data_IF_581044042979
#
_entry.id   IF_581044042979
#
_cell.length_a   1.000
_cell.length_b   1.000
_cell.length_c   1.000
_cell.angle_alpha   90.00
_cell.angle_beta   90.00
_cell.angle_gamma   90.00
#
_symmetry.space_group_name_H-M   'P 1'
#
loop_
_entity.id
_entity.type
_entity.pdbx_description
1 polymer ?
#
# COMPACT_ATOMS: atom_id res chain seq x y z
N UNK A 1 -63.62 -4.51 10.82
CA UNK A 1 -62.59 -3.46 10.23
C UNK A 1 -61.17 -2.85 10.81
N UNK A 2 -60.81 -3.93 9.57
CA UNK A 2 -59.11 -3.70 9.60
C UNK A 2 -58.71 -2.76 8.73
N UNK A 3 -57.82 -1.58 10.15
CA UNK A 3 -56.84 -0.49 9.72
C UNK A 3 -55.76 -0.92 9.33
N UNK A 4 -55.44 -1.23 8.06
CA UNK A 4 -54.13 -1.10 7.17
C UNK A 4 -53.15 0.11 7.29
N UNK A 5 -52.64 -0.20 8.11
CA UNK A 5 -50.92 0.92 8.11
C UNK A 5 -50.54 1.00 7.41
N UNK A 6 -50.35 1.79 6.26
CA UNK A 6 -49.64 1.78 5.26
C UNK A 6 -48.10 2.46 6.19
N UNK A 7 -47.13 1.81 5.75
CA UNK A 7 -45.71 2.17 6.02
C UNK A 7 -45.20 3.85 5.18
N UNK A 8 -44.59 4.17 6.05
CA UNK A 8 -44.19 5.42 5.39
C UNK A 8 -42.96 5.06 4.13
N UNK A 9 -43.36 5.54 3.12
CA UNK A 9 -42.41 5.36 1.71
C UNK A 9 -41.17 6.22 2.27
N UNK A 10 -39.96 5.32 2.08
CA UNK A 10 -38.83 5.87 2.15
C UNK A 10 -38.37 6.74 1.10
N UNK A 11 -37.82 8.17 1.48
CA UNK A 11 -36.95 8.79 0.21
C UNK A 11 -36.58 8.32 -0.52
N UNK A 12 -36.85 7.92 -1.97
CA UNK A 12 -35.58 7.07 -2.74
C UNK A 12 -34.91 8.55 -3.62
N UNK A 13 -33.72 8.52 -3.28
CA UNK A 13 -33.17 9.84 -4.77
C UNK A 13 -31.69 10.01 -4.31
N UNK A 14 -31.55 10.92 -3.20
CA UNK A 14 -30.50 11.87 -3.08
C UNK A 14 -28.94 11.03 -2.23
N UNK A 15 -29.38 10.06 -1.78
CA UNK A 15 -28.38 8.75 -0.99
C UNK A 15 -27.61 8.12 -1.86
N UNK A 16 -28.29 8.00 -3.42
CA UNK A 16 -27.37 6.88 -3.80
C UNK A 16 -26.37 7.57 -4.52
N UNK A 17 -26.35 8.54 -4.67
CA UNK A 17 -25.52 9.36 -5.90
C UNK A 17 -24.30 9.95 -5.07
N UNK A 18 -24.67 10.30 -4.02
CA UNK A 18 -23.59 10.88 -2.66
C UNK A 18 -22.53 9.33 -2.45
N UNK A 19 -23.17 8.23 -2.30
CA UNK A 19 -22.39 6.78 -1.94
C UNK A 19 -21.53 6.46 -2.79
N UNK A 20 -22.14 6.78 -4.56
CA UNK A 20 -21.40 6.47 -5.04
C UNK A 20 -20.04 7.44 -5.88
N UNK A 21 -20.06 8.58 -5.65
CA UNK A 21 -19.11 9.46 -5.92
C UNK A 21 -18.23 9.52 -4.26
N UNK A 22 -18.98 9.13 -3.55
CA UNK A 22 -17.56 8.50 -1.77
C UNK A 22 -16.98 7.37 -2.47
N UNK A 23 -17.09 6.36 -2.78
CA UNK A 23 -16.95 5.11 -3.15
C UNK A 23 -15.95 4.60 -4.36
N UNK A 24 -16.59 5.69 -5.06
CA UNK A 24 -15.48 5.81 -6.64
C UNK A 24 -14.46 7.67 -6.06
N UNK A 25 -14.85 7.72 -5.14
CA UNK A 25 -13.93 9.17 -5.09
C UNK A 25 -12.04 8.75 -5.71
N UNK A 26 -11.24 8.36 -5.70
CA UNK A 26 -10.28 7.65 -6.69
C UNK A 26 -10.44 7.66 -8.27
N UNK A 27 -11.02 7.07 -8.22
CA UNK A 27 -11.38 7.37 -9.76
C UNK A 27 -12.02 8.49 -10.28
N UNK A 28 -13.12 9.28 -9.60
CA UNK A 28 -13.30 10.51 -9.88
C UNK A 28 -11.79 11.23 -9.98
N UNK A 29 -11.44 11.27 -8.90
CA UNK A 29 -10.00 11.86 -8.78
C UNK A 29 -9.02 11.93 -9.93
N UNK A 30 -9.27 10.66 -10.47
CA UNK A 30 -8.30 10.42 -11.02
C UNK A 30 -8.73 10.67 -12.66
N UNK A 31 -9.96 11.00 -13.13
CA UNK A 31 -10.58 11.54 -14.19
C UNK A 31 -10.39 12.99 -13.90
N UNK A 32 -10.80 14.08 -13.10
CA UNK A 32 -10.42 15.35 -13.24
C UNK A 32 -8.87 15.76 -13.43
N UNK A 33 -8.16 15.23 -13.11
CA UNK A 33 -6.40 15.01 -13.18
C UNK A 33 -6.27 15.13 -14.32
N UNK A 34 -6.76 14.20 -15.41
CA UNK A 34 -6.75 12.97 -16.90
C UNK A 34 -7.14 14.65 -17.54
N UNK A 35 -8.30 15.34 -17.08
CA UNK A 35 -9.39 15.99 -17.74
C UNK A 35 -8.18 17.59 -17.77
N UNK A 36 -7.98 18.00 -16.49
CA UNK A 36 -7.22 19.13 -16.26
C UNK A 36 -5.85 19.31 -16.67
N UNK A 37 -5.44 18.07 -17.08
CA UNK A 37 -3.66 18.10 -17.47
C UNK A 37 -3.92 18.16 -18.95
N UNK A 38 -5.19 17.34 -19.29
CA UNK A 38 -5.14 17.43 -21.25
C UNK A 38 -5.64 18.94 -21.57
N UNK A 39 -6.42 19.90 -20.86
CA UNK A 39 -6.44 20.93 -21.17
C UNK A 39 -5.64 21.79 -20.92
N UNK A 40 -4.68 21.72 -20.35
CA UNK A 40 -3.58 22.45 -19.67
C UNK A 40 -2.12 21.86 -20.64
N UNK A 41 -2.01 21.07 -21.66
CA UNK A 41 -1.14 20.51 -22.38
C UNK A 41 -1.27 19.55 -23.43
N UNK A 42 -1.71 19.52 -24.08
CA UNK A 42 -1.99 18.49 -25.65
C UNK A 42 -0.74 17.52 -25.70
N UNK A 43 0.24 17.35 -24.69
CA UNK A 43 1.30 16.10 -24.78
C UNK A 43 0.69 15.10 -23.83
N UNK A 44 0.09 15.70 -22.49
CA UNK A 44 -0.59 15.12 -21.39
C UNK A 44 -1.16 13.61 -21.71
N UNK A 45 -2.13 13.66 -22.83
CA UNK A 45 -2.77 12.36 -23.22
C UNK A 45 -2.65 11.84 -24.47
N UNK A 46 -1.52 12.17 -24.79
CA UNK A 46 -0.32 11.41 -26.02
C UNK A 46 -0.62 9.72 -25.82
N UNK A 47 -0.64 8.75 -26.49
CA UNK A 47 -0.32 7.20 -26.39
C UNK A 47 1.34 7.66 -26.08
N UNK A 48 1.84 8.04 -26.16
CA UNK A 48 3.40 7.41 -25.63
C UNK A 48 3.58 7.97 -24.92
N UNK A 49 2.90 9.44 -24.14
CA UNK A 49 3.15 10.25 -22.48
C UNK A 49 2.26 8.87 -21.67
N UNK A 50 1.26 8.46 -22.16
CA UNK A 50 0.29 7.97 -21.45
C UNK A 50 1.41 6.20 -20.94
N UNK A 51 1.67 5.45 -21.98
CA UNK A 51 2.83 4.73 -21.77
C UNK A 51 3.72 4.86 -21.13
N UNK A 52 4.51 5.89 -21.15
CA UNK A 52 5.63 6.73 -20.02
C UNK A 52 4.69 6.57 -18.45
N UNK A 53 4.21 7.65 -18.27
CA UNK A 53 3.35 7.88 -16.84
C UNK A 53 2.85 6.33 -16.57
N UNK A 54 2.23 5.46 -17.34
CA UNK A 54 2.12 4.52 -16.69
C UNK A 54 3.13 3.57 -15.95
N UNK A 55 4.67 3.69 -17.15
CA UNK A 55 6.07 3.07 -16.32
C UNK A 55 6.05 3.77 -15.08
N UNK A 56 5.98 5.13 -14.77
CA UNK A 56 6.50 5.76 -13.69
C UNK A 56 5.37 5.19 -12.28
N UNK A 57 4.13 5.44 -13.11
CA UNK A 57 2.68 4.68 -11.95
C UNK A 57 3.34 2.87 -11.47
N UNK A 58 3.83 2.18 -12.23
CA UNK A 58 4.64 0.96 -11.94
C UNK A 58 5.22 0.82 -10.82
N UNK A 59 6.01 2.28 -10.46
CA UNK A 59 7.06 1.67 -9.58
C UNK A 59 6.49 2.20 -7.83
N UNK A 60 5.45 3.24 -8.24
CA UNK A 60 4.61 3.65 -6.65
C UNK A 60 3.88 2.69 -6.90
N UNK A 61 3.24 1.85 -7.63
CA UNK A 61 1.84 0.93 -7.61
C UNK A 61 2.64 -0.36 -6.96
N UNK A 62 4.02 -0.57 -7.10
CA UNK A 62 4.72 -1.61 -6.56
C UNK A 62 4.86 -1.58 -4.86
N UNK A 63 5.36 -0.16 -4.85
CA UNK A 63 5.93 -0.05 -3.70
C UNK A 63 4.11 -0.26 -2.95
N UNK A 64 2.96 0.51 -3.57
CA UNK A 64 1.72 0.60 -2.89
C UNK A 64 1.50 -0.53 -2.22
N UNK A 65 1.35 -1.89 -3.55
CA UNK A 65 0.84 -3.21 -3.22
C UNK A 65 1.73 -3.89 -2.11
N UNK A 66 2.83 -3.50 -1.49
CA UNK A 66 3.66 -3.81 -0.86
C UNK A 66 3.17 -3.18 0.50
N UNK A 67 3.21 -2.07 0.88
CA UNK A 67 2.29 -0.80 1.80
C UNK A 67 0.93 -1.67 1.80
N UNK A 68 -0.24 -1.44 1.29
CA UNK A 68 -1.18 -2.43 1.76
C UNK A 68 -1.28 -3.49 2.20
N UNK A 69 -0.49 -4.51 1.84
CA UNK A 69 -0.43 -5.63 2.79
C UNK A 69 -0.15 -5.20 4.38
N UNK A 70 0.64 -4.40 4.89
CA UNK A 70 1.08 -4.20 5.91
C UNK A 70 0.17 -3.22 6.39
N UNK A 71 -0.48 -2.32 6.12
CA UNK A 71 -1.22 -1.61 6.25
C UNK A 71 -2.78 -2.78 6.49
N UNK A 72 -3.00 -3.17 5.84
CA UNK A 72 -4.10 -3.86 6.01
C UNK A 72 -3.84 -4.96 7.26
N UNK A 73 -2.76 -4.86 7.96
CA UNK A 73 -2.52 -5.45 9.45
C UNK A 73 -2.36 -4.28 10.57
N UNK A 74 -2.48 -3.14 9.94
CA UNK A 74 -3.15 -2.39 11.14
C UNK A 74 -1.11 -1.72 11.29
N UNK A 75 -0.02 -2.17 10.31
CA UNK A 75 1.25 -1.53 10.47
C UNK A 75 1.66 -0.47 9.44
N UNK A 76 2.80 0.04 9.53
CA UNK A 76 3.51 1.49 8.18
C UNK A 76 4.79 0.74 8.15
N UNK A 77 4.88 0.76 6.82
CA UNK A 77 6.40 0.16 6.37
C UNK A 77 7.16 1.24 5.86
N UNK A 78 7.73 2.61 6.71
CA UNK A 78 8.71 3.04 6.54
C UNK A 78 10.08 3.14 5.86
N UNK A 79 10.46 1.99 5.28
CA UNK A 79 11.51 1.52 5.21
C UNK A 79 11.72 0.97 3.76
N UNK A 80 10.22 1.00 2.88
CA UNK A 80 10.20 0.56 1.49
C UNK A 80 10.95 1.65 0.72
N UNK A 81 10.70 2.92 0.34
CA UNK A 81 11.85 3.71 -0.18
C UNK A 81 12.96 3.42 -0.55
N UNK A 82 13.81 3.52 1.12
CA UNK A 82 15.40 2.70 1.39
C UNK A 82 15.11 1.48 0.64
N UNK A 83 14.73 0.84 0.95
CA UNK A 83 14.77 -0.90 0.53
C UNK A 83 14.72 -1.02 -1.26
N UNK A 84 14.27 0.29 -1.48
CA UNK A 84 14.07 0.45 -2.93
C UNK A 84 15.46 0.65 -3.30
N UNK A 85 15.74 1.91 -2.72
CA UNK A 85 17.10 2.71 -3.14
C UNK A 85 18.35 1.74 -2.79
N UNK A 86 18.45 1.03 -1.52
CA UNK A 86 19.39 -0.08 -1.43
C UNK A 86 19.43 -1.63 -2.70
N UNK A 87 17.99 -1.93 -3.19
CA UNK A 87 17.93 -2.82 -3.95
C UNK A 87 18.55 -2.49 -5.60
N UNK A 88 18.21 -1.02 -5.64
CA UNK A 88 18.85 -0.60 -6.76
C UNK A 88 20.44 -0.44 -7.12
N UNK A 89 21.10 -0.46 -5.54
CA UNK A 89 22.25 0.06 -5.23
C UNK A 89 23.07 -1.92 -5.31
N UNK A 90 22.54 -2.92 -5.12
CA UNK A 90 23.04 -4.26 -5.20
C UNK A 90 22.67 -4.91 -6.45
N UNK A 91 21.61 -4.31 -7.12
CA UNK A 91 21.42 -4.82 -8.89
C UNK A 91 22.53 -3.82 -9.30
N UNK A 92 22.82 -2.64 -9.21
CA UNK A 92 23.78 -2.02 -9.87
C UNK A 92 25.15 -2.76 -9.37
N UNK A 93 25.80 -3.03 -8.36
CA UNK A 93 26.91 -3.71 -7.65
C UNK A 93 27.03 -4.75 -8.60
N UNK A 94 26.05 -5.56 -8.70
CA UNK A 94 26.22 -6.95 -9.54
C UNK A 94 26.16 -7.14 -11.29
N UNK A 95 25.81 -5.93 -11.28
CA UNK A 95 25.89 -5.72 -12.97
C UNK A 95 27.60 -5.25 -13.03
N UNK A 96 27.86 -4.86 -12.34
CA UNK A 96 29.12 -4.39 -12.48
C UNK A 96 30.59 -4.92 -12.15
N UNK A 97 29.93 -6.15 -12.05
CA UNK A 97 31.05 -7.28 -11.04
C UNK A 97 31.25 -7.55 -10.36
N UNK A 98 31.12 -8.78 -9.42
CA UNK A 98 31.73 -8.82 -7.75
C UNK A 98 33.04 -9.31 -8.20
N UNK A 99 33.95 -8.38 -7.74
CA UNK A 99 35.49 -9.12 -7.38
C UNK A 99 36.09 -9.69 -6.23
N UNK A 100 36.66 -11.01 -6.27
CA UNK A 100 36.32 -12.39 -5.63
C UNK A 100 38.32 -12.41 -5.55
N UNK A 101 38.40 -11.40 -4.35
CA UNK A 101 39.66 -10.59 -4.19
C UNK A 101 40.73 -11.94 -4.20
N UNK A 102 40.11 -13.11 -3.91
CA UNK A 102 40.84 -14.67 -3.52
C UNK A 102 41.41 -15.30 -4.26
N UNK A 103 40.67 -15.10 -5.20
CA UNK A 103 40.92 -15.85 -6.58
C UNK A 103 41.08 -14.88 -7.69
N UNK A 104 41.36 -13.97 -8.11
CA UNK A 104 41.42 -12.99 -8.91
C UNK A 104 40.71 -12.31 -9.76
N UNK A 105 39.77 -13.01 -9.52
CA UNK A 105 38.57 -13.28 -10.56
C UNK A 105 37.45 -12.41 -10.09
N UNK A 106 36.79 -11.76 -11.68
CA UNK A 106 35.69 -10.61 -11.19
C UNK A 106 34.03 -11.85 -11.93
N UNK A 107 32.95 -12.15 -11.29
CA UNK A 107 32.18 -12.74 -11.42
C UNK A 107 31.02 -11.35 -12.02
N UNK A 108 30.31 -11.74 -12.90
CA UNK A 108 29.67 -11.09 -13.87
C UNK A 108 28.08 -11.83 -13.72
N UNK A 109 26.95 -11.65 -12.91
CA UNK A 109 25.85 -12.53 -12.48
C UNK A 109 25.16 -12.11 -13.86
N UNK A 110 24.50 -13.40 -14.60
CA UNK A 110 23.67 -13.15 -15.76
C UNK A 110 22.28 -12.24 -15.06
N UNK A 111 21.56 -11.54 -15.57
CA UNK A 111 20.44 -10.87 -15.32
C UNK A 111 19.21 -10.94 -14.68
N UNK A 112 18.76 -12.44 -14.62
CA UNK A 112 18.30 -13.28 -13.91
C UNK A 112 18.53 -13.43 -12.54
N UNK A 113 19.73 -14.00 -12.47
CA UNK A 113 20.19 -14.02 -11.40
C UNK A 113 20.23 -12.81 -10.14
N UNK A 114 20.72 -11.37 -10.56
CA UNK A 114 20.53 -10.25 -10.38
C UNK A 114 18.94 -9.84 -9.94
N UNK A 115 17.73 -10.52 -10.09
CA UNK A 115 16.63 -9.97 -9.66
C UNK A 115 16.38 -10.70 -8.89
N UNK A 116 16.65 -12.26 -9.02
CA UNK A 116 16.39 -13.07 -7.93
C UNK A 116 17.10 -12.44 -6.41
N UNK A 117 18.57 -12.78 -6.62
CA UNK A 117 19.30 -11.96 -5.28
C UNK A 117 19.03 -10.55 -4.78
N UNK A 118 18.30 -9.95 -5.92
CA UNK A 118 17.81 -8.61 -5.06
C UNK A 118 16.15 -8.79 -4.52
N UNK A 119 15.85 -9.37 -5.00
CA UNK A 119 14.26 -10.01 -4.61
C UNK A 119 14.42 -10.45 -3.20
N UNK A 120 15.51 -11.43 -3.17
CA UNK A 120 16.00 -12.00 -1.78
C UNK A 120 16.59 -11.00 -0.68
N UNK A 121 17.15 -9.84 -1.15
CA UNK A 121 17.34 -9.16 -0.03
C UNK A 121 16.46 -8.13 0.65
N UNK A 122 15.69 -7.95 -0.62
CA UNK A 122 14.13 -7.03 -0.62
C UNK A 122 13.39 -8.16 0.69
N UNK A 123 13.55 -9.33 0.45
CA UNK A 123 12.84 -10.21 1.51
C UNK A 123 12.97 -10.26 2.75
N UNK A 124 14.92 -10.21 2.50
CA UNK A 124 15.86 -9.94 3.79
C UNK A 124 14.70 -8.77 4.86
N UNK A 125 14.97 -8.04 4.43
CA UNK A 125 15.21 -6.71 4.64
C UNK A 125 13.54 -6.37 5.33
N UNK A 126 12.78 -6.89 4.71
CA UNK A 126 11.22 -6.95 5.23
C UNK A 126 10.95 -8.23 6.17
N UNK A 127 11.44 -9.40 5.97
CA UNK A 127 11.78 -10.09 6.90
C UNK A 127 12.49 -9.82 8.81
N UNK A 128 13.24 -8.96 8.59
CA UNK A 128 14.15 -8.63 9.59
C UNK A 128 13.21 -7.50 10.42
N UNK A 129 12.49 -6.74 9.54
CA UNK A 129 11.29 -5.82 10.00
C UNK A 129 10.46 -6.82 11.04
N UNK A 130 9.81 -7.51 10.09
CA UNK A 130 8.84 -8.59 10.19
C UNK A 130 8.91 -9.40 11.50
N UNK A 131 9.78 -9.78 12.01
CA UNK A 131 10.40 -10.04 12.89
C UNK A 131 10.31 -9.73 14.79
N UNK A 132 11.19 -8.27 14.43
CA UNK A 132 11.44 -7.26 15.40
C UNK A 132 9.66 -6.70 15.84
N UNK A 133 9.11 -6.74 15.10
CA UNK A 133 7.33 -6.27 15.26
C UNK A 133 6.70 -7.10 15.63
N UNK A 134 6.76 -8.81 15.06
CA UNK A 134 5.99 -9.72 15.64
C UNK A 134 6.70 -10.77 17.03
N UNK A 135 7.91 -10.63 17.06
CA UNK A 135 8.31 -11.66 17.97
C UNK A 135 8.86 -10.41 19.04
N UNK A 136 9.64 -9.61 18.87
CA UNK A 136 10.25 -8.39 19.73
C UNK A 136 9.28 -7.29 20.23
N UNK A 137 7.80 -7.34 19.43
CA UNK A 137 7.05 -6.57 19.81
C UNK A 137 7.33 -4.70 19.64
N UNK A 138 8.18 -4.64 19.04
CA UNK A 138 8.91 -3.10 18.37
C UNK A 138 7.15 -2.41 17.64
N UNK A 139 7.08 -1.45 18.06
CA UNK A 139 6.01 -0.77 17.45
C UNK A 139 7.03 -0.32 15.90
N UNK A 140 5.75 -0.81 14.55
CA UNK A 140 5.68 -0.96 13.29
C UNK A 140 6.83 0.36 13.04
N UNK A 141 6.03 1.60 13.54
CA UNK A 141 7.07 3.04 13.07
C UNK A 141 8.47 2.90 13.50
N UNK A 142 8.57 2.43 14.82
CA UNK A 142 10.01 2.64 15.52
C UNK A 142 11.37 1.52 14.84
N UNK A 143 10.16 0.23 14.13
CA UNK A 143 11.25 -0.87 13.12
C UNK A 143 11.59 -0.42 12.58
N UNK A 144 10.60 -0.04 11.30
CA UNK A 144 10.65 0.45 9.84
C UNK A 144 11.47 2.08 9.52
N UNK A 145 11.32 2.64 10.54
CA UNK A 145 11.97 3.74 10.71
C UNK A 145 13.54 3.41 11.20
N UNK A 146 13.78 2.80 11.75
CA UNK A 146 15.70 2.32 12.07
C UNK A 146 15.89 1.76 10.88
N UNK A 147 14.91 0.67 10.13
CA UNK A 147 15.43 -0.14 9.03
C UNK A 147 15.39 1.24 7.65
N UNK A 148 14.92 1.71 7.77
CA UNK A 148 14.94 3.08 6.50
C UNK A 148 16.31 3.57 6.71
N UNK A 149 16.98 3.58 7.70
CA UNK A 149 18.12 4.65 7.77
C UNK A 149 19.21 3.65 7.75
N UNK A 150 19.20 2.06 8.65
CA UNK A 150 20.04 1.31 7.93
C UNK A 150 20.22 1.19 6.31
N UNK A 151 19.28 0.80 5.73
CA UNK A 151 18.80 0.34 4.16
C UNK A 151 19.41 1.54 3.70
N UNK A 152 19.50 2.79 3.92
CA UNK A 152 19.50 4.11 3.38
C UNK A 152 21.28 3.92 3.14
N UNK A 153 21.91 3.71 4.56
CA UNK A 153 23.00 3.90 5.09
C UNK A 153 24.14 3.29 4.56
N UNK A 154 23.61 1.84 4.25
CA UNK A 154 24.22 0.67 3.51
C UNK A 154 24.37 0.78 2.62
N UNK A 155 22.86 1.58 1.98
CA UNK A 155 23.21 1.70 0.09
C UNK A 155 24.53 2.43 -0.14
N UNK A 156 24.39 3.85 0.82
CA UNK A 156 25.46 5.43 0.80
C UNK A 156 27.08 4.69 1.09
N UNK A 157 27.09 3.39 1.88
CA UNK A 157 27.79 2.90 2.05
C UNK A 157 28.67 2.25 1.19
N UNK A 158 28.68 1.33 0.41
CA UNK A 158 28.36 0.14 -0.90
C UNK A 158 28.75 1.11 -2.18
N UNK A 159 28.10 2.58 -1.91
CA UNK A 159 28.63 3.63 -3.56
C UNK A 159 29.60 4.30 -3.00
N UNK A 160 30.08 4.65 -1.67
CA UNK A 160 30.69 5.76 -1.15
C UNK A 160 29.57 6.82 -1.19
N UNK A 161 28.31 7.37 -1.85
CA UNK A 161 27.76 8.09 -1.90
C UNK A 161 27.52 8.62 -3.14
N UNK A 162 27.78 7.81 -4.46
CA UNK A 162 28.05 7.76 -5.60
C UNK A 162 27.12 7.26 -6.49
N UNK A 163 26.80 6.95 -7.64
CA UNK A 163 25.55 6.56 -8.60
C UNK A 163 26.43 5.13 -9.37
N UNK A 164 25.83 3.94 -9.12
CA UNK A 164 26.26 3.13 -10.60
C UNK A 164 25.59 3.86 -11.57
N UNK A 165 26.41 3.85 -12.57
CA UNK A 165 26.12 4.09 -13.67
C UNK A 165 26.31 2.91 -15.10
N UNK A 166 25.39 3.13 -15.99
CA UNK A 166 25.80 2.19 -17.15
C UNK A 166 25.69 0.74 -16.95
N UNK A 167 24.28 0.65 -16.24
CA UNK A 167 23.83 -0.75 -16.27
C UNK A 167 23.12 -1.70 -17.51
N UNK A 168 23.19 -1.27 -18.47
CA UNK A 168 23.26 -2.11 -19.60
C UNK A 168 23.76 -3.38 -20.08
N UNK A 169 25.30 -3.47 -19.37
CA UNK A 169 25.78 -4.84 -18.77
C UNK A 169 26.55 -5.08 -20.12
N UNK A 170 27.17 -5.56 -20.86
CA UNK A 170 28.25 -5.89 -21.46
C UNK A 170 27.86 -7.25 -22.10
N UNK A 171 27.87 -7.70 -23.38
CA UNK A 171 27.52 -8.48 -24.36
C UNK A 171 28.91 -10.02 -23.90
N UNK A 172 30.15 -9.29 -24.17
CA UNK A 172 31.04 -9.81 -23.75
C UNK A 172 31.09 -10.51 -22.71
N UNK A 173 30.53 -10.48 -21.77
CA UNK A 173 30.54 -10.50 -20.28
C UNK A 173 28.79 -11.41 -19.85
N UNK A 174 27.95 -11.60 -20.88
CA UNK A 174 26.83 -12.10 -20.79
C UNK A 174 26.26 -11.60 -19.52
N UNK A 175 26.19 -10.24 -19.14
CA UNK A 175 25.20 -9.55 -18.39
C UNK A 175 24.12 -8.65 -19.01
N UNK A 176 23.85 -8.44 -20.43
CA UNK A 176 23.37 -7.49 -20.99
C UNK A 176 21.93 -7.83 -21.07
N UNK A 177 20.90 -6.94 -20.58
CA UNK A 177 19.19 -6.91 -21.23
C UNK A 177 18.85 -6.46 -19.37
N UNK A 178 19.50 -5.30 -18.57
CA UNK A 178 18.72 -5.20 -17.36
C UNK A 178 18.15 -4.39 -17.48
N UNK A 179 18.09 -3.47 -19.17
CA UNK A 179 17.76 -2.44 -19.20
C UNK A 179 16.01 -2.70 -19.63
N UNK A 180 15.85 -4.46 -20.47
CA UNK A 180 14.94 -4.68 -20.84
C UNK A 180 13.72 -4.44 -19.57
N UNK A 181 13.67 -4.50 -18.23
CA UNK A 181 13.04 -4.33 -17.24
C UNK A 181 12.28 -2.94 -17.29
N UNK A 182 13.14 -2.11 -17.89
CA UNK A 182 12.44 -0.49 -17.85
C UNK A 182 12.04 -0.03 -19.02
N UNK A 183 12.94 -0.05 -20.17
CA UNK A 183 12.75 0.38 -21.76
C UNK A 183 12.19 -0.55 -22.64
N UNK A 184 12.18 -2.08 -22.76
CA UNK A 184 11.38 -2.35 -23.63
C UNK A 184 10.23 -2.59 -23.17
N UNK A 185 9.33 -2.62 -24.74
CA UNK A 185 8.06 -2.81 -24.30
C UNK A 185 7.27 -4.39 -25.34
N UNK A 186 6.71 -4.99 -24.09
CA UNK A 186 5.85 -5.98 -24.98
C UNK A 186 4.52 -5.81 -25.06
N UNK A 187 4.28 -6.03 -26.53
CA UNK A 187 2.69 -5.80 -27.04
C UNK A 187 2.42 -4.14 -27.01
N UNK A 188 3.74 -3.44 -26.88
CA UNK A 188 3.67 -2.20 -27.29
C UNK A 188 3.57 -1.60 -25.57
N UNK A 189 3.33 -2.12 -25.05
CA UNK A 189 3.45 -1.63 -23.35
C UNK A 189 5.16 -1.77 -22.22
N UNK A 190 5.19 -0.79 -21.58
CA UNK A 190 6.27 -1.02 -21.00
C UNK A 190 6.48 -2.80 -20.39
N UNK A 191 7.45 -2.77 -20.21
CA UNK A 191 7.99 -4.26 -19.71
C UNK A 191 7.50 -4.06 -17.84
N UNK A 192 7.60 -3.03 -17.23
CA UNK A 192 7.36 -2.33 -16.14
C UNK A 192 6.01 -2.69 -15.15
N UNK A 193 4.97 -2.23 -16.42
CA UNK A 193 3.40 -2.12 -16.35
C UNK A 193 3.01 -3.44 -16.21
N UNK A 194 3.93 -4.78 -17.36
CA UNK A 194 3.39 -6.05 -16.87
C UNK A 194 3.62 -6.61 -15.53
N UNK A 195 5.03 -6.15 -15.28
CA UNK A 195 4.98 -6.28 -13.76
C UNK A 195 4.43 -6.00 -12.39
N UNK A 196 4.31 -4.89 -12.67
CA UNK A 196 2.91 -4.35 -11.88
C UNK A 196 1.79 -4.96 -11.89
N UNK A 197 1.32 -5.45 -13.17
CA UNK A 197 0.24 -6.34 -13.46
C UNK A 197 0.26 -7.67 -12.53
N UNK A 198 0.81 -8.41 -13.22
CA UNK A 198 1.11 -9.56 -12.20
C UNK A 198 1.24 -8.89 -11.17
N UNK A 199 2.11 -8.90 -9.95
CA UNK A 199 2.29 -8.84 -8.87
C UNK A 199 1.15 -8.37 -8.29
N UNK A 200 -0.04 -7.24 -8.87
CA UNK A 200 -1.72 -6.70 -8.63
C UNK A 200 -2.59 -7.91 -8.99
N UNK A 201 -2.15 -9.08 -9.91
CA UNK A 201 -3.36 -9.75 -9.97
C UNK A 201 -2.85 -11.43 -8.91
N UNK A 202 -1.34 -11.73 -8.51
CA UNK A 202 -0.78 -12.31 -7.37
C UNK A 202 -1.58 -11.91 -6.37
N UNK A 203 -1.13 -10.46 -5.93
CA UNK A 203 -1.61 -9.58 -4.71
C UNK A 203 -3.38 -10.00 -4.53
N UNK A 204 -3.80 -9.92 -5.55
CA UNK A 204 -5.64 -9.80 -5.75
C UNK A 204 -6.12 -11.32 -5.17
N UNK A 205 -5.03 -12.11 -6.35
CA UNK A 205 -5.38 -13.71 -5.56
C UNK A 205 -5.36 -13.97 -4.60
N UNK A 206 -4.40 -13.74 -3.72
CA UNK A 206 -3.98 -13.76 -2.34
C UNK A 206 -5.18 -13.07 -1.53
N UNK A 207 -4.98 -11.75 -1.64
CA UNK A 207 -6.09 -11.31 -0.60
C UNK A 207 -7.73 -11.87 -0.43
N UNK A 208 -7.77 -12.45 -1.74
CA UNK A 208 -9.26 -12.73 -2.38
C UNK A 208 -9.87 -14.21 -2.29
N UNK A 209 -8.65 -14.82 -2.81
CA UNK A 209 -9.01 -16.44 -2.77
C UNK A 209 -8.42 -17.38 -1.76
N UNK A 210 -7.41 -16.72 -0.69
CA UNK A 210 -6.81 -18.04 -0.11
C UNK A 210 -6.66 -17.23 1.69
N UNK A 211 -6.90 -18.36 2.31
CA UNK A 211 -6.69 -18.29 3.31
C UNK A 211 -5.86 -17.23 4.27
N UNK A 212 -4.76 -16.83 3.49
CA UNK A 212 -3.93 -16.00 4.67
C UNK A 212 -4.70 -14.83 4.33
N UNK A 213 -5.26 -14.17 3.03
CA UNK A 213 -6.29 -13.29 3.10
C UNK A 213 -7.10 -12.70 3.90
N UNK A 214 -7.68 -13.43 4.53
CA UNK A 214 -8.72 -13.66 5.43
C UNK A 214 -8.23 -13.64 6.84
N UNK A 215 -6.67 -13.96 6.70
CA UNK A 215 -5.93 -13.79 7.77
C UNK A 215 -5.41 -12.48 8.49
N UNK A 216 -5.33 -12.25 7.00
CA UNK A 216 -4.52 -10.43 7.13
C UNK A 216 -5.80 -9.15 7.59
N UNK A 217 -7.12 -9.43 6.83
CA UNK A 217 -7.80 -9.01 6.75
C UNK A 217 -8.41 -9.16 8.64
N UNK A 218 -8.66 -10.58 8.88
CA UNK A 218 -8.92 -10.36 10.71
C UNK A 218 -7.77 -9.84 11.47
N UNK A 219 -6.47 -9.89 11.57
CA UNK A 219 -5.63 -9.24 11.68
C UNK A 219 -5.74 -7.71 12.17
N UNK A 220 -6.24 -7.05 11.17
CA UNK A 220 -6.44 -5.75 11.34
C UNK A 220 -7.33 -5.05 11.47
N UNK A 221 -8.72 -5.92 11.93
CA UNK A 221 -10.17 -5.76 12.40
C UNK A 221 -9.68 -6.26 13.71
N UNK A 222 -8.94 -6.94 14.14
CA UNK A 222 -9.05 -7.32 15.77
C UNK A 222 -7.85 -8.67 15.94
N UNK A 223 -6.91 -7.91 16.02
CA UNK A 223 -5.41 -9.12 16.42
C UNK A 223 -5.59 -9.94 16.99
N UNK A 224 -6.22 -9.47 18.53
CA UNK A 224 -6.32 -10.40 19.59
C UNK A 224 -7.48 -11.64 19.58
N UNK A 225 -8.33 -11.18 18.65
CA UNK A 225 -9.62 -11.77 18.63
C UNK A 225 -8.58 -12.78 17.44
N UNK A 226 -8.48 -12.50 16.45
CA UNK A 226 -7.85 -13.04 15.30
C UNK A 226 -6.75 -14.92 15.42
N UNK A 227 -5.96 -13.63 16.73
CA UNK A 227 -4.86 -15.28 17.52
C UNK A 227 -6.27 -15.80 18.52
N UNK A 228 -7.23 -15.74 19.39
CA UNK A 228 -7.62 -16.56 19.79
C UNK A 228 -8.53 -17.69 18.95
N UNK A 229 -8.83 -16.87 18.15
CA UNK A 229 -9.72 -17.99 16.43
C UNK A 229 -8.65 -18.78 15.88
N UNK A 230 -7.50 -19.07 16.33
CA UNK A 230 -6.08 -19.52 15.95
C UNK A 230 -5.50 -19.14 14.91
N UNK A 231 -6.00 -17.91 14.07
CA UNK A 231 -5.08 -17.03 12.91
C UNK A 231 -3.22 -16.98 13.71
N UNK A 232 -2.51 -17.36 12.98
CA UNK A 232 -1.19 -17.35 13.34
C UNK A 232 -0.38 -16.36 12.84
N UNK A 233 -1.07 -15.42 13.46
CA UNK A 233 -0.53 -13.33 13.65
C UNK A 233 0.84 -13.51 13.68
N UNK A 234 1.81 -13.53 14.50
CA UNK A 234 3.27 -13.71 14.70
C UNK A 234 3.71 -13.91 12.95
N UNK A 235 3.18 -14.91 12.65
CA UNK A 235 3.90 -15.76 11.14
C UNK A 235 3.29 -15.02 10.12
N UNK A 236 2.01 -14.58 10.01
CA UNK A 236 1.40 -13.41 8.79
C UNK A 236 2.20 -12.08 8.96
N UNK A 237 2.00 -11.74 10.31
CA UNK A 237 2.89 -10.42 10.37
C UNK A 237 4.54 -9.84 9.57
N UNK A 238 5.30 -11.35 10.04
CA UNK A 238 6.61 -11.61 9.40
C UNK A 238 6.41 -11.76 7.28
N UNK A 239 5.29 -12.63 7.21
CA UNK A 239 5.08 -12.53 5.59
C UNK A 239 4.21 -11.44 4.94
N UNK A 240 4.13 -10.85 5.85
CA UNK A 240 3.64 -9.03 5.32
C UNK A 240 4.78 -8.34 5.19
N UNK A 241 5.36 -7.84 5.83
CA UNK A 241 6.65 -7.24 5.66
C UNK A 241 7.45 -7.65 5.02
N UNK A 242 7.82 -9.08 4.68
CA UNK A 242 8.52 -9.81 3.40
C UNK A 242 7.98 -9.58 2.12
N UNK A 243 6.80 -9.46 2.27
CA UNK A 243 6.52 -9.49 0.91
C UNK A 243 6.70 -7.93 0.78
N UNK A 244 6.02 -7.12 1.60
CA UNK A 244 6.52 -5.70 1.21
C UNK A 244 7.75 -5.25 1.06
N UNK A 245 8.78 -6.38 1.63
CA UNK A 245 10.33 -5.76 1.14
C UNK A 245 10.70 -6.13 -0.14
N UNK A 246 9.94 -7.64 -1.18
CA UNK A 246 9.77 -8.14 -2.04
C UNK A 246 9.45 -7.01 -3.29
N UNK A 247 8.36 -6.70 -2.48
CA UNK A 247 7.96 -5.76 -3.71
C UNK A 247 8.60 -4.37 -3.76
N UNK A 248 8.76 -3.70 -2.72
CA UNK A 248 10.25 -2.51 -2.71
C UNK A 248 11.43 -2.87 -3.34
N UNK A 249 12.00 -4.39 -3.52
CA UNK A 249 13.16 -4.60 -4.55
C UNK A 249 12.96 -4.84 -5.83
N UNK A 250 11.94 -4.85 -6.25
CA UNK A 250 11.26 -5.44 -7.39
C UNK A 250 10.71 -3.82 -7.82
N UNK A 251 10.29 -2.70 -7.19
CA UNK A 251 10.27 -1.24 -7.90
C UNK A 251 12.16 -0.86 -7.66
N UNK A 252 12.41 -1.23 -6.94
CA UNK A 252 14.16 -0.90 -7.18
C UNK A 252 14.50 -1.09 -8.42
N UNK A 253 14.42 -2.75 -8.77
CA UNK A 253 14.81 -3.14 -9.96
C UNK A 253 14.24 -2.83 -10.80
N UNK A 254 13.12 -2.34 -11.11
CA UNK A 254 12.52 -1.36 -12.45
C UNK A 254 13.19 -0.06 -12.42
N UNK A 255 12.89 0.58 -11.40
CA UNK A 255 13.53 2.52 -11.17
C UNK A 255 14.76 2.51 -11.76
N UNK A 256 15.78 0.96 -11.44
CA UNK A 256 17.49 1.09 -11.56
C UNK A 256 17.31 0.91 -13.54
N UNK A 257 16.45 0.09 -13.52
CA UNK A 257 16.50 -0.46 -14.98
C UNK A 257 16.21 0.73 -16.17
N UNK A 258 15.34 1.67 -15.36
CA UNK A 258 14.52 2.50 -16.45
C UNK A 258 15.38 3.91 -16.30
N UNK A 259 16.41 4.17 -15.65
CA UNK A 259 17.15 5.04 -15.31
C UNK A 259 19.19 4.79 -15.76
N UNK A 260 18.78 3.36 -16.40
CA UNK A 260 20.32 2.68 -16.21
C UNK A 260 21.36 3.02 -15.67
N UNK A 261 20.75 3.35 -13.88
CA UNK A 261 21.73 3.31 -13.23
C UNK A 261 20.79 2.95 -11.82
N UNK A 262 21.96 2.93 -10.78
CA UNK A 262 21.30 3.16 -9.30
C UNK A 262 22.43 4.11 -8.56
N UNK A 263 21.24 4.50 -8.27
CA UNK A 263 21.98 6.18 -6.55
C UNK A 263 21.31 5.56 -5.25
N UNK A 264 22.16 5.69 -4.70
CA UNK A 264 21.79 5.48 -2.78
C UNK A 264 20.85 6.87 -2.85
N UNK A 265 20.16 7.17 -3.08
CA UNK A 265 19.38 8.15 -2.77
C UNK A 265 17.69 8.10 -3.45
N UNK A 266 18.24 7.18 -4.28
CA UNK A 266 16.62 6.78 -4.86
C UNK A 266 15.91 5.89 -4.08
N UNK A 267 14.35 6.61 -4.15
CA UNK A 267 13.09 5.87 -3.50
C UNK A 267 12.84 7.12 -2.36
N UNK A 268 14.14 8.19 -1.76
CA UNK A 268 13.94 9.02 -1.08
C UNK A 268 12.19 9.92 -1.23
N UNK A 269 11.19 9.62 0.14
CA UNK A 269 10.07 9.78 0.30
C UNK A 269 8.94 8.79 -0.51
N UNK A 270 9.44 7.90 -0.90
CA UNK A 270 8.32 7.08 -1.95
C UNK A 270 7.55 6.22 -0.99
N UNK A 271 8.32 6.00 0.24
CA UNK A 271 7.47 5.88 1.57
C UNK A 271 6.47 6.43 1.80
N UNK A 272 6.43 7.58 1.59
CA UNK A 272 4.99 8.72 1.75
C UNK A 272 4.02 8.75 0.28
N UNK A 273 4.31 8.20 -0.57
CA UNK A 273 3.86 8.21 -1.99
C UNK A 273 3.31 6.36 -2.02
N UNK A 274 3.77 5.82 -1.46
CA UNK A 274 2.64 4.20 -0.77
C UNK A 274 1.91 4.48 -0.27
N UNK A 275 2.22 5.15 0.67
CA UNK A 275 1.14 5.79 2.02
C UNK A 275 -0.26 5.97 1.31
N UNK A 276 -0.06 7.54 0.91
CA UNK A 276 -1.07 8.02 0.18
C UNK A 276 -1.70 7.14 -1.03
N UNK A 277 -0.52 6.74 -1.79
CA UNK A 277 -1.78 5.78 -3.16
C UNK A 277 -2.68 4.37 -2.44
N UNK A 278 -2.92 3.86 -0.95
CA UNK A 278 -3.15 3.34 -0.43
C UNK A 278 -4.33 3.80 0.27
N UNK A 279 -4.07 5.01 0.98
CA UNK A 279 -5.44 5.34 1.75
C UNK A 279 -6.04 6.16 0.86
N UNK A 280 -5.43 7.17 -0.39
CA UNK A 280 -6.49 7.35 -1.28
C UNK A 280 -7.51 6.46 -2.19
N UNK A 281 -6.75 4.90 -2.17
CA UNK A 281 -7.36 3.88 -2.49
C UNK A 281 -8.44 3.21 -1.79
N UNK A 282 -8.92 4.20 -0.65
CA UNK A 282 -9.59 3.79 0.31
C UNK A 282 -8.95 2.52 1.28
N UNK A 283 -8.09 2.49 1.90
CA UNK A 283 -7.40 1.62 2.47
C UNK A 283 -7.59 2.34 4.18
N UNK A 284 -8.30 1.63 4.81
CA UNK A 284 -8.47 2.32 6.37
C UNK A 284 -6.63 2.24 7.28
N UNK A 285 -5.92 2.95 7.51
CA UNK A 285 -4.68 3.29 8.16
C UNK A 285 -4.70 2.37 9.40
N UNK A 286 -5.76 2.33 10.37
CA UNK A 286 -5.86 1.17 11.46
C UNK A 286 -6.24 -0.08 11.14
N UNK A 287 -6.06 -0.63 10.05
CA UNK A 287 -5.91 -1.93 9.28
C UNK A 287 -7.46 -2.30 8.88
N UNK A 288 -8.24 -3.58 8.60
CA UNK A 288 -8.93 -4.40 8.10
C UNK A 288 -9.71 -4.47 6.95
N UNK A 289 -9.35 -3.38 6.18
CA UNK A 289 -9.92 -2.68 4.98
C UNK A 289 -8.70 -2.29 4.02
N UNK A 290 -9.14 -2.24 3.05
CA UNK A 290 -8.44 -2.07 1.26
C UNK A 290 -8.73 -2.66 0.52
N UNK A 291 -8.11 -2.57 -0.63
CA UNK A 291 -8.36 -3.72 -1.81
C UNK A 291 -6.67 -3.36 -2.96
N UNK A 292 -6.62 -4.06 -3.49
CA UNK A 292 -5.47 -3.97 -4.53
C UNK A 292 -6.34 -2.84 -5.50
N UNK A 293 -7.49 -3.01 -5.94
CA UNK A 293 -7.82 -2.26 -7.29
C UNK A 293 -7.92 -1.38 -6.78
N UNK A 294 -8.43 -0.38 -5.54
CA UNK A 294 -8.36 0.75 -4.81
C UNK A 294 -6.89 1.38 -4.82
N UNK A 295 -5.88 0.70 -4.71
CA UNK A 295 -4.48 0.74 -4.11
C UNK A 295 -3.82 0.99 -5.68
N UNK A 296 -4.30 0.62 -6.40
CA UNK A 296 -3.59 0.83 -7.58
C UNK A 296 -4.21 2.29 -8.27
N UNK A 297 -5.61 2.22 -8.30
CA UNK A 297 -6.30 3.55 -8.50
C UNK A 297 -5.50 4.92 -7.75
N UNK A 298 -5.31 4.70 -6.67
CA UNK A 298 -4.19 5.59 -5.90
C UNK A 298 -3.52 5.91 -6.41
N UNK A 299 -2.36 4.85 -6.63
CA UNK A 299 -1.17 5.06 -7.31
C UNK A 299 -1.18 6.00 -8.74
N UNK A 300 -2.29 4.87 -9.94
CA UNK A 300 -2.31 6.42 -10.73
C UNK A 300 -2.92 7.58 -10.38
N UNK A 301 -3.49 7.85 -9.68
CA UNK A 301 -3.66 8.98 -9.06
C UNK A 301 -2.81 10.24 -8.89
N UNK A 302 -1.76 9.64 -7.96
CA UNK A 302 -0.63 10.61 -7.25
C UNK A 302 0.24 10.25 -8.74
N UNK A 303 0.28 8.83 -9.49
CA UNK A 303 1.66 8.84 -10.39
C UNK A 303 1.46 10.17 -11.52
N UNK A 304 0.04 10.61 -12.09
CA UNK A 304 -0.59 10.98 -13.17
C UNK A 304 -0.43 12.20 -12.82
N UNK A 305 -0.96 12.79 -11.52
CA UNK A 305 -0.65 14.24 -10.86
C UNK A 305 0.82 14.43 -10.72
N UNK A 306 2.09 13.89 -10.46
CA UNK A 306 3.30 13.96 -10.27
C UNK A 306 3.82 14.33 -11.80
N UNK A 307 3.67 13.29 -12.61
CA UNK A 307 3.66 13.39 -13.95
C UNK A 307 3.18 14.92 -14.90
N UNK A 308 1.92 15.07 -14.41
CA UNK A 308 0.95 16.05 -14.92
C UNK A 308 2.04 17.65 -14.55
N UNK A 309 2.68 17.75 -13.34
CA UNK A 309 3.15 18.60 -13.01
C UNK A 309 3.80 18.89 -13.61
N UNK A 310 5.26 17.56 -14.03
CA UNK A 310 6.50 18.28 -14.52
C UNK A 310 5.68 18.56 -15.91
N UNK A 311 5.17 17.90 -16.92
CA UNK A 311 4.75 18.28 -18.00
C UNK A 311 3.96 19.73 -18.09
N UNK A 312 3.80 20.29 -17.28
CA UNK A 312 3.39 21.94 -17.42
C UNK A 312 4.67 22.71 -16.93
N UNK A 313 5.46 22.06 -16.73
CA UNK A 313 6.60 22.69 -15.91
C UNK A 313 6.80 23.12 -14.37
N UNK A 314 5.92 22.53 -13.92
CA UNK A 314 5.96 23.11 -12.10
C UNK A 314 7.31 22.72 -11.87
N UNK A 315 8.08 23.51 -11.05
CA UNK A 315 8.97 22.63 -10.36
C UNK A 315 9.30 21.73 -9.08
N UNK A 316 10.27 21.06 -8.91
CA UNK A 316 10.18 19.89 -8.22
C UNK A 316 9.94 20.24 -6.80
N UNK A 317 10.27 21.48 -5.90
CA UNK A 317 9.91 21.82 -4.76
C UNK A 317 8.39 21.88 -4.82
N UNK A 318 7.61 22.57 -6.21
CA UNK A 318 6.10 22.92 -5.33
C UNK A 318 5.30 21.37 -5.85
N UNK A 319 6.43 20.50 -6.99
CA UNK A 319 5.88 19.51 -6.86
C UNK A 319 5.03 18.41 -5.34
N UNK A 320 6.73 18.87 -4.51
CA UNK A 320 6.29 18.09 -3.06
C UNK A 320 5.23 18.46 -2.40
N UNK A 321 5.23 20.40 -2.57
CA UNK A 321 3.96 20.79 -1.63
C UNK A 321 2.70 20.34 -2.40
N UNK A 322 2.24 20.05 -3.54
CA UNK A 322 1.29 19.58 -3.94
C UNK A 322 0.75 18.18 -3.55
N UNK A 323 1.39 17.31 -3.93
CA UNK A 323 1.89 15.83 -3.28
C UNK A 323 1.28 15.72 -1.84
N UNK A 324 2.12 16.58 -0.93
CA UNK A 324 2.02 16.79 0.43
C UNK A 324 0.57 17.13 0.73
N UNK A 325 -0.16 18.08 0.13
CA UNK A 325 -1.08 18.45 0.26
C UNK A 325 -2.48 17.74 -0.23
N UNK A 326 -2.43 16.69 -1.52
CA UNK A 326 -3.09 15.65 -1.83
C UNK A 326 -3.22 14.93 -0.75
N UNK A 327 -2.15 14.10 -0.04
CA UNK A 327 -1.85 13.34 1.06
C UNK A 327 -2.84 13.83 2.13
N UNK A 328 -2.44 14.82 2.80
CA UNK A 328 -3.16 15.55 3.58
C UNK A 328 -4.73 15.54 3.52
N UNK A 329 -4.99 16.15 2.55
CA UNK A 329 -6.58 15.81 2.02
C UNK A 329 -7.40 14.43 1.87
N UNK A 330 -6.79 13.36 1.56
CA UNK A 330 -6.87 11.88 1.38
C UNK A 330 -6.93 11.48 2.65
N UNK A 331 -5.94 12.03 3.67
CA UNK A 331 -6.17 11.57 4.99
C UNK A 331 -7.49 12.14 5.56
N UNK A 332 -7.65 13.43 5.44
CA UNK A 332 -8.55 14.33 5.92
C UNK A 332 -10.04 13.69 5.52
N UNK A 333 -10.75 13.41 4.16
CA UNK A 333 -11.11 12.56 3.46
C UNK A 333 -12.02 11.44 4.16
N UNK A 334 -10.79 10.85 4.49
CA UNK A 334 -10.93 9.10 4.93
C UNK A 334 -11.55 9.24 6.47
N UNK A 335 -10.86 10.28 7.21
CA UNK A 335 -11.31 10.31 8.63
C UNK A 335 -12.64 10.38 8.93
N UNK A 336 -12.99 11.46 7.89
CA UNK A 336 -14.62 12.59 7.97
C UNK A 336 -15.06 10.98 8.12
N UNK A 337 -15.30 9.94 6.75
CA UNK A 337 -15.93 8.80 6.27
C UNK A 337 -16.41 8.49 7.52
N UNK A 338 -14.85 7.80 8.49
CA UNK A 338 -15.35 6.84 9.39
C UNK A 338 -16.06 7.46 10.61
N UNK A 339 -15.78 9.02 10.85
CA UNK A 339 -16.75 9.31 11.93
C UNK A 339 -17.90 8.99 11.59
N UNK A 340 -18.45 9.28 10.50
CA UNK A 340 -20.12 9.52 9.89
C UNK A 340 -20.49 7.86 10.10
N UNK A 341 -19.87 6.59 9.69
CA UNK A 341 -20.21 5.66 9.65
C UNK A 341 -20.45 5.30 11.39
N UNK A 342 -19.37 5.50 12.40
CA UNK A 342 -19.50 5.08 14.10
C UNK A 342 -20.82 5.62 14.86
N UNK A 343 -21.32 6.86 13.85
CA UNK A 343 -22.45 7.22 14.73
C UNK A 343 -23.45 6.53 13.84
N UNK A 344 -23.64 6.17 12.99
CA UNK A 344 -24.57 5.25 12.44
C UNK A 344 -25.16 3.85 12.99
N UNK A 345 -24.13 3.07 13.73
CA UNK A 345 -23.49 1.74 14.34
C UNK A 345 -24.12 1.73 15.88
N UNK A 346 -24.13 3.22 16.47
CA UNK A 346 -24.53 3.29 18.06
C UNK A 346 -25.65 3.44 18.11
N UNK A 347 -26.87 4.05 17.19
CA UNK A 347 -28.00 3.89 17.20
C UNK A 347 -28.78 2.80 17.07
N UNK A 348 -28.87 2.24 18.13
CA UNK A 348 -29.92 1.05 19.02
C UNK A 348 -30.85 1.81 18.60
N UNK A 349 -32.44 1.24 17.86
CA UNK A 349 -33.69 1.30 17.91
C UNK A 349 -33.91 1.64 19.36
N UNK A 350 -34.82 2.35 20.23
CA UNK A 350 -35.32 2.63 21.53
C UNK A 350 -35.98 0.93 21.57
N UNK A 351 -35.51 0.87 22.43
CA UNK A 351 -36.01 -1.11 22.90
C UNK A 351 -37.80 -0.64 23.37
N UNK A 352 -38.64 -1.23 22.57
CA UNK A 352 -40.07 -1.03 22.79
C UNK A 352 -39.96 -1.49 24.38
N UNK A 353 -40.54 -0.83 24.89
CA UNK A 353 -40.99 -1.03 26.42
C UNK A 353 -41.81 -2.16 26.41
N UNK A 354 -41.12 -3.80 27.26
CA UNK A 354 -42.32 -4.88 27.32
C UNK A 354 -43.76 -4.11 28.32
N UNK A 355 -44.48 -4.52 27.57
CA UNK A 355 -45.87 -4.24 27.79
C UNK A 355 -46.22 -4.37 29.59
N UNK A 356 -46.40 -3.31 30.49
CA UNK A 356 -47.33 -4.08 31.66
C UNK A 356 -47.87 -5.05 31.84
N UNK A 357 -47.36 -5.83 32.61
CA UNK A 357 -48.13 -7.31 33.09
C UNK A 357 -48.94 -6.36 34.55
N UNK A 358 -50.50 -6.42 34.01
CA UNK A 358 -51.41 -5.34 34.89
C UNK A 358 -51.83 -7.07 36.13
N UNK A 359 -50.82 -6.49 37.19
CA UNK A 359 -51.19 -7.56 38.50
C UNK A 359 -52.52 -7.03 39.28
N UNK A 360 -53.27 -7.57 39.15
CA UNK A 360 -54.67 -7.90 39.80
C UNK A 360 -54.67 -8.98 40.24
N UNK A 361 -54.27 -8.84 41.71
CA UNK A 361 -54.87 -9.92 42.64
C UNK A 361 -54.85 -8.93 43.81
N UNK A 362 -55.93 -8.97 44.63
CA UNK A 362 -56.68 -8.70 45.83
C UNK A 362 -56.24 -10.03 47.05
N UNK A 363 -55.96 -9.59 48.08
CA UNK A 363 -55.94 -10.33 49.28
C UNK A 363 -55.24 -10.36 50.22
N UNK A 364 -55.48 -9.60 51.52
CA UNK A 364 -55.86 -9.93 53.10
C UNK A 364 -55.23 -10.88 53.34
N UNK A 365 -54.45 -10.57 54.80
CA UNK A 365 -54.62 -10.94 56.12
C UNK A 365 -53.19 -11.00 56.94
N UNK A 366 -53.84 -10.12 57.37
CA UNK A 366 -52.84 -10.39 59.08
C UNK A 366 -52.14 -11.38 59.80
N UNK A 367 -50.89 -10.96 60.48
CA UNK A 367 -50.91 -11.41 61.63
C UNK A 367 -49.48 -11.35 62.13
N UNK A 368 -49.31 -10.21 63.03
CA UNK A 368 -48.75 -10.14 64.59
C UNK A 368 -47.48 -10.96 64.63
N UNK A 369 -46.63 -10.41 65.59
CA UNK A 369 -45.73 -10.60 66.84
C UNK A 369 -44.39 -11.26 66.02
N UNK A 370 -43.17 -11.24 66.60
CA UNK A 370 -42.78 -10.71 68.03
C UNK A 370 -42.04 -11.33 67.73
N UNK A 371 -40.18 -10.22 67.84
CA UNK A 371 -39.14 -10.04 69.24
C UNK A 371 -38.53 -11.78 69.28
N UNK A 372 -37.14 -10.88 69.82
CA UNK A 372 -36.42 -11.43 70.51
C UNK A 372 -35.25 -12.54 69.68
N UNK A 373 -33.53 -12.06 69.80
CA UNK A 373 -32.73 -11.73 70.05
C UNK A 373 -31.49 -11.81 69.26
#
# INVERSE_FOLDING_TARGET
>A
MTQSTSAPARPHGNFDLLRILFNGRAFFALIAIIIIFSTLSPVYFSTNNFLTMSSHVAIYGLLALGMLLVILTGGIDLSVGSTLGLSGVIAGFLMQGVGIHAFGVTLYPPVWAVVILTAMLGAVVGGINGVLIAYFRVPAFVATLGMLYVARGAAMLMTNGLTFNTLEGDPELGNTGFDWLGFNGLLGVPVSVWVLIAVAVIGMLLLRRTPYGRWVYAIGGNARAAELSGVPVKRVQVSVYLLSGVCAAIAGLVLSSQLTSAGPTAGTTYEMIAIAAVVIGGAALSGGRGSVGGTLLGAFVIGFLSDGLVIIGVSAYWQMVFTGGVIILAVLLNSVQYRGRKKRSTAIPPSSKPGGVVDTVTGNRNSKSAVVS
#
